data_IF_040801286386
#
_entry.id   IF_040801286386
#
_cell.length_a   1.000
_cell.length_b   1.000
_cell.length_c   1.000
_cell.angle_alpha   90.00
_cell.angle_beta   90.00
_cell.angle_gamma   90.00
#
_symmetry.space_group_name_H-M   'P 1'
#
loop_
_entity.id
_entity.type
_entity.pdbx_description
1 polymer ?
#
# COMPACT_ATOMS: atom_id res chain seq x y z
N UNK A 1 -2.04 -27.19 8.10
CA UNK A 1 -1.82 -26.15 7.59
C UNK A 1 -1.88 -26.74 5.73
N UNK A 2 -2.46 -26.66 5.09
CA UNK A 2 -3.04 -27.16 3.86
C UNK A 2 -4.36 -26.45 3.47
N UNK A 3 -5.46 -27.27 4.58
CA UNK A 3 -6.75 -26.93 4.76
C UNK A 3 -7.04 -25.23 4.63
N UNK A 4 -6.39 -24.49 5.17
CA UNK A 4 -6.63 -22.79 5.08
C UNK A 4 -5.93 -22.22 3.43
N UNK A 5 -5.24 -22.79 3.26
CA UNK A 5 -4.34 -22.58 1.64
C UNK A 5 -5.63 -22.66 1.01
N UNK A 6 -6.36 -23.76 1.01
CA UNK A 6 -6.95 -23.84 0.09
C UNK A 6 -8.50 -23.19 0.44
N UNK A 7 -8.68 -22.80 1.44
CA UNK A 7 -9.87 -22.17 1.92
C UNK A 7 -9.95 -20.42 1.67
N UNK A 8 -8.60 -19.94 1.44
CA UNK A 8 -8.86 -18.23 1.33
C UNK A 8 -8.82 -18.71 -0.48
N UNK A 9 -8.30 -19.53 -1.12
CA UNK A 9 -7.82 -19.45 -2.36
C UNK A 9 -9.43 -19.83 -2.89
N UNK A 10 -10.24 -20.92 -2.46
CA UNK A 10 -11.60 -21.32 -2.48
C UNK A 10 -12.47 -20.39 -2.48
N UNK A 11 -12.56 -19.33 -1.34
CA UNK A 11 -13.36 -18.33 -1.57
C UNK A 11 -13.88 -17.37 -2.53
N UNK A 12 -12.04 -17.12 -3.02
CA UNK A 12 -11.83 -16.28 -3.74
C UNK A 12 -12.30 -16.93 -5.40
N UNK A 13 -12.15 -18.09 -5.63
CA UNK A 13 -12.41 -18.62 -6.77
C UNK A 13 -13.68 -18.87 -7.05
N UNK A 14 -14.63 -19.70 -6.38
CA UNK A 14 -16.31 -19.52 -6.78
C UNK A 14 -16.61 -18.10 -7.34
N UNK A 15 -16.91 -18.65 -8.85
CA UNK A 15 -18.45 -17.91 -9.36
C UNK A 15 -17.54 -16.52 -10.01
N UNK A 16 -16.09 -16.17 -9.92
CA UNK A 16 -16.34 -14.91 -10.45
C UNK A 16 -15.47 -15.25 -11.90
N UNK A 17 -16.12 -14.06 -12.88
CA UNK A 17 -15.14 -14.01 -14.32
C UNK A 17 -13.66 -13.71 -13.97
N UNK A 18 -13.06 -14.17 -14.79
CA UNK A 18 -11.32 -14.52 -14.64
C UNK A 18 -10.86 -12.77 -14.73
N UNK A 19 -11.53 -12.18 -15.45
CA UNK A 19 -10.67 -10.55 -15.51
C UNK A 19 -10.71 -9.95 -13.59
N UNK A 20 -12.34 -10.13 -13.32
CA UNK A 20 -12.18 -9.99 -11.61
C UNK A 20 -10.95 -10.55 -10.82
N UNK A 21 -11.40 -11.66 -11.10
CA UNK A 21 -10.04 -12.50 -9.80
C UNK A 21 -8.63 -11.97 -10.34
N UNK A 22 -8.64 -11.53 -11.42
CA UNK A 22 -7.04 -10.90 -11.54
C UNK A 22 -7.27 -9.48 -11.01
N UNK A 23 -8.25 -8.54 -11.15
CA UNK A 23 -7.77 -7.35 -10.53
C UNK A 23 -8.57 -8.12 -8.78
N UNK A 24 -9.11 -8.56 -8.15
CA UNK A 24 -9.17 -8.75 -6.73
C UNK A 24 -7.79 -9.63 -6.20
N UNK A 25 -6.80 -9.84 -7.02
CA UNK A 25 -5.09 -10.22 -6.46
C UNK A 25 -4.11 -9.62 -6.37
N UNK A 26 -4.39 -8.64 -7.22
CA UNK A 26 -3.93 -7.34 -7.41
C UNK A 26 -3.92 -6.20 -6.66
N UNK A 27 -5.30 -6.14 -6.25
CA UNK A 27 -5.97 -5.21 -4.66
C UNK A 27 -5.41 -6.22 -3.94
N UNK A 28 -5.45 -7.40 -3.62
CA UNK A 28 -4.89 -8.00 -2.22
C UNK A 28 -3.30 -8.15 -2.68
N UNK A 29 -2.40 -7.83 -3.10
CA UNK A 29 -1.18 -8.28 -3.36
C UNK A 29 -0.54 -6.30 -3.06
N UNK A 30 -1.41 -5.43 -3.35
CA UNK A 30 -1.33 -3.87 -2.89
C UNK A 30 -1.22 -3.33 -1.88
N UNK A 31 -2.52 -4.06 -1.21
CA UNK A 31 -3.35 -3.50 -0.21
C UNK A 31 -3.61 -3.90 0.98
N UNK A 32 -3.88 -5.48 0.96
CA UNK A 32 -3.67 -6.17 1.91
C UNK A 32 -3.10 -5.98 2.96
N UNK A 33 -3.99 -6.04 4.46
CA UNK A 33 -3.00 -5.57 5.84
C UNK A 33 -2.32 -6.70 6.34
N UNK A 34 -3.15 -8.08 5.52
CA UNK A 34 -2.28 -9.68 6.26
C UNK A 34 -1.14 -9.59 4.78
N UNK A 35 0.58 -9.25 5.35
CA UNK A 35 1.52 -9.74 4.89
C UNK A 35 1.24 -11.03 4.16
N UNK A 36 1.02 -12.32 4.81
CA UNK A 36 0.36 -13.61 4.08
C UNK A 36 -0.48 -13.34 2.52
N UNK A 37 -1.51 -12.76 3.11
CA UNK A 37 -2.41 -12.93 2.20
C UNK A 37 -1.62 -11.79 0.50
N UNK A 38 -0.29 -10.62 1.14
CA UNK A 38 -0.32 -10.41 -0.37
C UNK A 38 0.75 -10.81 -1.09
N UNK A 39 1.81 -11.82 -0.15
CA UNK A 39 2.41 -12.83 -0.99
C UNK A 39 2.02 -14.13 -1.53
N UNK A 40 0.97 -14.47 -1.18
CA UNK A 40 -0.02 -15.59 -1.86
C UNK A 40 -0.63 -15.14 -2.63
N UNK A 41 -1.53 -13.88 -2.97
CA UNK A 41 -1.57 -13.05 -3.74
C UNK A 41 -0.33 -13.04 -4.87
N UNK A 42 0.63 -12.41 -5.23
CA UNK A 42 1.80 -12.37 -5.97
C UNK A 42 2.01 -13.86 -6.65
N UNK A 43 2.16 -14.62 -5.17
CA UNK A 43 2.50 -16.24 -6.07
C UNK A 43 1.45 -16.74 -6.73
N UNK A 44 -0.03 -16.38 -6.58
CA UNK A 44 -1.24 -16.92 -7.15
C UNK A 44 -0.86 -15.52 -8.92
N UNK A 45 -0.55 -14.55 -9.10
CA UNK A 45 -0.07 -13.99 -10.06
C UNK A 45 0.42 -15.03 -10.86
N UNK A 46 2.03 -15.51 -10.43
CA UNK A 46 2.76 -15.70 -10.67
C UNK A 46 2.71 -16.71 -11.83
N UNK A 47 1.65 -17.66 -10.82
CA UNK A 47 1.57 -19.13 -11.43
C UNK A 47 1.11 -19.12 -12.82
N UNK A 48 0.26 -17.71 -12.83
CA UNK A 48 -0.29 -17.46 -13.86
C UNK A 48 -0.16 -16.73 -14.87
N UNK A 49 1.69 -16.11 -14.84
CA UNK A 49 2.09 -15.23 -15.64
C UNK A 49 2.23 -15.23 -17.06
N UNK A 50 1.26 -14.52 -18.32
CA UNK A 50 1.74 -14.41 -19.29
C UNK A 50 2.43 -13.24 -19.63
N UNK A 51 3.46 -13.15 -18.88
CA UNK A 51 3.72 -11.68 -18.85
C UNK A 51 3.78 -10.33 -18.61
N UNK A 52 2.15 -10.34 -18.61
CA UNK A 52 1.21 -9.17 -18.20
C UNK A 52 1.84 -8.90 -16.59
N UNK A 53 1.74 -9.64 -15.78
CA UNK A 53 1.49 -9.76 -13.77
C UNK A 53 2.84 -8.50 -13.80
N UNK A 54 3.62 -8.19 -14.37
CA UNK A 54 4.81 -7.41 -14.06
C UNK A 54 4.71 -5.63 -14.07
N UNK A 55 3.66 -5.57 -14.77
CA UNK A 55 3.55 -3.72 -15.20
C UNK A 55 3.21 -3.24 -14.81
N UNK A 56 1.67 -4.01 -13.83
CA UNK A 56 0.69 -3.15 -12.72
C UNK A 56 1.72 -3.06 -11.83
N UNK A 57 2.48 -3.81 -11.10
CA UNK A 57 3.47 -3.30 -9.79
C UNK A 57 3.95 -2.20 -10.50
N UNK A 58 5.29 -2.37 -10.98
CA UNK A 58 5.84 -0.94 -11.81
C UNK A 58 5.10 0.24 -11.61
N UNK A 59 3.76 -0.14 -12.12
CA UNK A 59 2.99 1.25 -11.98
C UNK A 59 2.79 1.78 -10.80
N UNK A 60 2.37 0.72 -9.87
CA UNK A 60 2.27 1.09 -8.65
C UNK A 60 3.16 1.56 -7.80
N UNK A 61 4.46 1.06 -7.79
CA UNK A 61 5.60 1.21 -7.31
C UNK A 61 5.82 2.83 -7.70
N UNK A 62 5.71 3.11 -8.68
CA UNK A 62 6.44 4.50 -9.78
C UNK A 62 5.10 5.46 -9.28
N UNK A 63 3.52 5.45 -9.15
CA UNK A 63 2.77 6.05 -9.79
C UNK A 63 1.73 6.46 -8.65
N UNK A 64 1.50 5.41 -7.73
CA UNK A 64 0.59 5.34 -6.69
C UNK A 64 0.43 6.58 -5.29
N UNK A 65 -0.22 7.29 -4.84
CA UNK A 65 -0.20 7.95 -4.09
C UNK A 65 0.16 7.77 -2.62
N UNK A 66 -0.65 6.52 -2.48
CA UNK A 66 -0.02 5.86 -1.11
C UNK A 66 1.25 5.37 -1.04
N UNK A 67 2.25 5.80 -0.33
CA UNK A 67 3.21 4.86 0.04
C UNK A 67 3.57 3.49 0.47
N UNK A 68 2.37 3.08 1.42
CA UNK A 68 2.12 1.96 1.85
C UNK A 68 2.23 1.19 0.75
N UNK A 69 1.26 1.24 -0.96
CA UNK A 69 1.40 0.67 -1.83
C UNK A 69 2.17 0.46 -2.64
N UNK A 70 3.46 1.55 -2.81
CA UNK A 70 4.62 1.80 -3.38
C UNK A 70 5.41 0.49 -3.06
N UNK A 71 5.55 0.54 -1.47
CA UNK A 71 6.34 -0.40 -0.81
C UNK A 71 5.48 -2.04 -0.68
N UNK A 72 4.30 -2.17 -0.87
CA UNK A 72 4.03 -3.79 -1.00
C UNK A 72 4.33 -3.73 -2.24
N UNK A 73 4.30 -2.89 -3.37
CA UNK A 73 4.62 -3.09 -4.79
C UNK A 73 6.23 -3.40 -5.57
N UNK A 74 7.23 -2.11 -4.68
CA UNK A 74 8.83 -2.99 -4.38
C UNK A 74 8.87 -4.79 -4.08
N UNK A 75 7.67 -5.09 -2.70
CA UNK A 75 7.95 -6.51 -1.97
C UNK A 75 7.52 -6.98 -3.15
N UNK A 76 6.46 -7.11 -3.76
CA UNK A 76 5.85 -7.76 -5.06
C UNK A 76 6.82 -7.98 -6.16
N UNK A 77 7.33 -7.04 -6.94
CA UNK A 77 8.55 -6.91 -7.99
C UNK A 77 9.67 -7.68 -7.28
N UNK A 78 9.96 -7.63 -5.88
CA UNK A 78 11.57 -8.58 -5.32
C UNK A 78 10.82 -10.12 -5.16
N UNK A 79 9.65 -10.33 -4.93
CA UNK A 79 8.82 -12.10 -4.61
C UNK A 79 8.85 -12.53 -6.01
N UNK A 80 8.54 -11.78 -7.39
CA UNK A 80 8.36 -12.16 -8.55
C UNK A 80 9.74 -12.57 -9.26
N UNK A 81 11.32 -12.07 -8.76
CA UNK A 81 12.13 -12.40 -9.15
C UNK A 81 12.78 -11.82 -10.50
N UNK A 82 11.35 -10.93 -11.22
CA UNK A 82 11.89 -10.59 -12.14
C UNK A 82 13.07 -9.12 -12.26
N UNK A 83 13.90 -9.58 -13.03
CA UNK A 83 14.80 -8.97 -13.38
C UNK A 83 14.96 -7.17 -13.98
N UNK A 84 13.90 -7.39 -14.91
CA UNK A 84 13.33 -5.57 -15.30
C UNK A 84 12.98 -5.28 -13.82
N UNK A 85 12.65 -5.29 -12.73
CA UNK A 85 12.08 -4.80 -11.79
C UNK A 85 13.53 -3.62 -11.25
N UNK A 86 14.73 -4.07 -11.51
CA UNK A 86 15.79 -3.31 -10.77
C UNK A 86 15.88 -1.69 -11.50
N UNK A 87 15.69 -1.71 -12.59
CA UNK A 87 15.83 -0.19 -12.90
C UNK A 87 14.50 0.60 -12.56
N UNK A 88 13.21 0.10 -12.17
CA UNK A 88 12.09 0.62 -11.88
C UNK A 88 12.48 1.19 -10.24
N UNK A 89 12.78 -0.23 -9.53
CA UNK A 89 13.19 0.05 -8.25
C UNK A 89 14.37 1.27 -8.02
N UNK A 90 15.71 1.26 -8.65
CA UNK A 90 16.30 2.27 -8.86
C UNK A 90 15.63 3.64 -8.77
N UNK A 91 15.03 3.76 -9.66
CA UNK A 91 14.12 4.92 -9.68
C UNK A 91 13.67 5.67 -8.14
N UNK A 92 12.79 4.71 -8.15
CA UNK A 92 11.89 4.99 -6.60
C UNK A 92 12.70 5.23 -5.58
N UNK A 93 13.99 4.68 -5.72
CA UNK A 93 14.87 4.56 -4.66
C UNK A 93 15.47 6.14 -4.60
N UNK A 94 15.67 6.62 -5.45
CA UNK A 94 15.87 7.92 -6.05
C UNK A 94 15.08 9.09 -5.66
N UNK A 95 13.70 8.51 -6.06
CA UNK A 95 12.61 9.60 -6.10
C UNK A 95 12.22 9.70 -3.69
N UNK A 96 12.69 8.58 -3.22
CA UNK A 96 12.82 8.62 -1.98
C UNK A 96 13.83 9.57 -1.30
N UNK A 97 15.06 10.42 -2.21
CA UNK A 97 15.67 11.26 -1.65
C UNK A 97 15.53 12.47 -1.86
N UNK A 98 14.66 12.65 -2.50
CA UNK A 98 14.40 13.75 -2.82
C UNK A 98 13.20 14.84 -2.20
N UNK A 99 12.34 14.15 -1.61
CA UNK A 99 11.98 14.96 -0.64
C UNK A 99 10.84 15.00 -0.27
N UNK A 100 10.03 14.32 -1.67
CA UNK A 100 8.68 14.26 -1.30
C UNK A 100 7.85 13.47 -0.52
N UNK A 101 8.02 14.27 0.92
CA UNK A 101 7.32 13.89 1.91
C UNK A 101 5.46 13.98 1.93
N UNK A 102 4.94 13.24 1.55
CA UNK A 102 3.62 13.05 1.69
C UNK A 102 3.21 13.81 3.08
N UNK A 103 2.97 14.43 3.75
CA UNK A 103 2.51 14.38 4.97
C UNK A 103 1.35 14.25 4.57
N UNK A 104 0.97 13.42 5.83
CA UNK A 104 -0.63 12.59 5.40
C UNK A 104 -1.57 12.87 6.67
N UNK A 105 -2.16 13.93 7.12
CA UNK A 105 -2.72 14.40 8.03
C UNK A 105 -3.73 12.75 8.53
N UNK A 106 -3.75 12.71 9.63
CA UNK A 106 -4.77 11.59 10.11
C UNK A 106 -5.76 12.02 11.12
N UNK A 107 -7.14 12.36 10.62
CA UNK A 107 -8.06 12.95 11.18
C UNK A 107 -8.92 11.93 11.69
N UNK A 108 -9.14 12.09 13.40
CA UNK A 108 -10.38 11.13 13.84
C UNK A 108 -11.52 12.43 14.08
N UNK A 109 -12.35 12.63 14.12
CA UNK A 109 -13.50 13.24 14.11
C UNK A 109 -14.40 12.36 14.64
N UNK A 110 -14.90 12.63 16.09
CA UNK A 110 -16.01 11.92 17.11
C UNK A 110 -16.94 13.08 16.83
N UNK A 111 -18.24 12.49 16.14
CA UNK A 111 -19.40 13.67 15.86
C UNK A 111 -20.11 13.23 17.21
N UNK A 112 -20.48 13.83 18.46
CA UNK A 112 -21.36 13.40 19.35
C UNK A 112 -22.65 14.27 19.18
N UNK A 113 -23.56 13.77 18.57
CA UNK A 113 -24.71 14.75 18.87
C UNK A 113 -25.36 15.00 20.50
N UNK A 114 -25.72 16.09 21.01
CA UNK A 114 -26.23 15.72 22.01
C UNK A 114 -27.39 16.88 22.03
N UNK A 115 -28.83 16.92 22.59
CA UNK A 115 -29.92 17.08 22.93
C UNK A 115 -30.12 18.03 23.77
N UNK A 116 -29.91 19.31 23.70
CA UNK A 116 -29.84 20.62 24.66
C UNK A 116 -31.20 20.58 24.83
N UNK A 117 -31.17 20.66 26.08
CA UNK A 117 -32.50 20.94 26.92
C UNK A 117 -33.93 21.18 25.94
N UNK A 118 -35.20 20.06 26.22
CA UNK A 118 -36.27 20.64 26.26
C UNK A 118 -37.08 21.76 26.57
N UNK A 119 -37.02 22.92 25.67
CA UNK A 119 -38.49 23.84 25.90
C UNK A 119 -39.87 22.96 26.24
N UNK A 120 -40.59 22.78 26.37
CA UNK A 120 -41.74 22.38 27.17
C UNK A 120 -42.58 23.03 27.40
N UNK A 121 -43.05 23.85 26.73
CA UNK A 121 -44.24 24.95 26.70
C UNK A 121 -45.62 24.12 27.33
N UNK A 122 -46.13 23.88 28.38
CA UNK A 122 -47.04 22.68 28.68
C UNK A 122 -48.36 23.70 28.15
N UNK A 123 -48.73 23.77 26.95
CA UNK A 123 -49.80 23.71 26.65
C UNK A 123 -51.07 22.13 26.35
N UNK A 124 -51.77 22.17 27.46
CA UNK A 124 -52.65 21.39 27.83
C UNK A 124 -53.62 21.14 26.03
N UNK A 125 -53.27 19.55 25.55
CA UNK A 125 -53.75 18.98 24.35
C UNK A 125 -52.78 19.23 23.27
N UNK A 126 -51.37 18.63 22.74
CA UNK A 126 -50.82 17.54 21.78
C UNK A 126 -49.89 17.87 22.12
N UNK A 127 -48.71 16.41 22.48
CA UNK A 127 -47.42 16.22 22.60
C UNK A 127 -46.85 15.78 21.23
N UNK A 128 -45.74 16.75 20.44
CA UNK A 128 -44.79 16.61 19.86
C UNK A 128 -43.32 17.50 20.13
N UNK A 129 -42.54 17.22 20.65
CA UNK A 129 -41.66 17.87 21.10
C UNK A 129 -40.33 17.66 19.90
N UNK A 130 -39.79 19.09 19.25
CA UNK A 130 -38.85 18.93 18.13
C UNK A 130 -37.58 19.10 19.26
N UNK A 131 -36.56 18.04 19.49
CA UNK A 131 -35.58 18.02 19.81
C UNK A 131 -34.94 19.21 18.81
N UNK A 132 -34.33 19.69 19.27
CA UNK A 132 -32.61 20.77 19.03
C UNK A 132 -31.63 20.35 19.23
N UNK A 133 -31.03 19.59 17.76
CA UNK A 133 -29.69 18.97 18.31
C UNK A 133 -28.90 19.61 17.55
N UNK A 134 -27.95 19.69 18.49
CA UNK A 134 -26.37 20.71 18.30
C UNK A 134 -25.25 19.67 17.79
N UNK A 135 -24.66 20.08 17.37
CA UNK A 135 -23.38 18.96 17.01
C UNK A 135 -22.33 19.42 17.69
N UNK A 136 -21.55 18.70 18.35
CA UNK A 136 -20.19 19.29 19.24
C UNK A 136 -19.02 18.21 18.58
N UNK A 137 -18.27 18.96 17.56
CA UNK A 137 -17.09 17.93 16.57
C UNK A 137 -15.85 18.52 18.06
N UNK A 138 -15.36 17.25 18.47
CA UNK A 138 -14.95 16.64 18.97
C UNK A 138 -13.57 15.82 18.99
N UNK A 139 -12.54 16.32 18.43
CA UNK A 139 -11.30 15.24 18.06
C UNK A 139 -9.74 15.88 18.04
N UNK A 140 -9.05 15.09 17.96
CA UNK A 140 -7.50 15.48 17.87
C UNK A 140 -7.21 15.13 15.90
N UNK A 141 -6.25 16.37 15.63
CA UNK A 141 -5.48 16.35 15.18
C UNK A 141 -4.15 16.28 15.18
N UNK A 142 -3.34 14.98 14.63
CA UNK A 142 -1.98 14.15 14.94
C UNK A 142 -1.17 14.77 13.75
N UNK A 143 -0.05 15.86 14.00
CA UNK A 143 0.49 16.35 12.84
C UNK A 143 2.00 14.67 13.09
N UNK A 144 1.18 13.90 12.66
CA UNK A 144 2.19 12.36 12.61
C UNK A 144 3.07 12.66 11.07
N UNK A 145 4.81 12.65 11.90
CA UNK A 145 5.89 12.70 11.37
C UNK A 145 5.74 11.18 10.76
N UNK A 146 5.79 10.91 8.95
CA UNK A 146 5.88 9.36 9.18
C UNK A 146 6.75 8.47 9.15
N UNK A 147 6.94 7.49 10.01
CA UNK A 147 7.57 6.64 10.16
C UNK A 147 8.01 6.12 9.07
N UNK A 148 7.21 6.14 7.92
CA UNK A 148 7.12 5.43 6.65
C UNK A 148 8.51 5.40 6.00
N UNK A 149 8.90 6.71 5.84
CA UNK A 149 10.00 6.82 4.67
C UNK A 149 11.55 6.22 5.01
N UNK A 150 11.33 5.29 6.81
CA UNK A 150 12.70 4.80 6.73
C UNK A 150 12.26 3.64 6.78
N UNK A 151 10.97 2.88 6.34
CA UNK A 151 10.76 1.55 5.94
C UNK A 151 10.81 1.78 4.32
N UNK A 152 10.23 2.25 3.83
CA UNK A 152 10.36 2.48 2.16
C UNK A 152 11.93 2.49 1.81
N UNK A 153 12.90 2.54 2.15
CA UNK A 153 14.44 2.58 1.88
C UNK A 153 14.94 1.20 1.81
N UNK A 154 14.80 0.43 3.23
CA UNK A 154 15.39 -0.71 3.12
C UNK A 154 14.24 -2.00 2.75
N UNK A 155 13.10 -1.67 2.50
CA UNK A 155 12.85 -2.55 1.40
C UNK A 155 12.77 -2.45 0.00
N UNK A 156 12.70 -0.75 -0.49
CA UNK A 156 13.92 -1.13 -2.02
C UNK A 156 14.86 -1.52 -1.80
N UNK A 157 15.93 -1.15 -0.98
CA UNK A 157 17.35 -1.99 -1.12
C UNK A 157 17.37 -3.55 -1.03
N UNK A 158 16.06 -4.22 -0.02
CA UNK A 158 15.80 -5.80 0.08
C UNK A 158 15.37 -6.08 -1.71
N UNK A 159 14.53 -5.32 -1.87
CA UNK A 159 14.15 -6.18 -3.33
C UNK A 159 15.19 -5.97 -4.34
N UNK A 160 15.96 -4.61 -4.24
CA UNK A 160 17.06 -4.78 -5.30
C UNK A 160 17.86 -5.90 -5.07
N UNK A 161 18.43 -5.69 -4.11
CA UNK A 161 19.34 -7.06 -3.20
C UNK A 161 19.11 -8.53 -3.79
N UNK A 162 17.80 -9.18 -3.43
CA UNK A 162 17.23 -10.52 -3.88
C UNK A 162 17.32 -10.33 -5.22
N UNK A 163 17.17 -9.12 -6.68
CA UNK A 163 17.01 -9.49 -7.96
C UNK A 163 18.22 -9.10 -8.16
N UNK A 164 19.12 -8.60 -7.98
CA UNK A 164 20.48 -8.48 -8.33
C UNK A 164 21.80 -9.05 -8.02
N UNK A 165 21.72 -9.98 -6.69
CA UNK A 165 22.58 -10.13 -5.87
C UNK A 165 23.33 -9.61 -5.54
N UNK A 166 23.07 -8.04 -5.27
CA UNK A 166 24.46 -7.64 -5.10
C UNK A 166 24.96 -7.27 -3.70
N UNK A 167 26.36 -7.26 -3.19
CA UNK A 167 26.76 -7.05 -1.75
C UNK A 167 26.32 -5.79 -1.37
N UNK A 168 25.27 -5.11 -1.27
CA UNK A 168 25.00 -3.83 -0.77
C UNK A 168 24.27 -3.12 0.18
N UNK A 169 24.53 -2.78 0.88
CA UNK A 169 24.06 -2.31 2.34
C UNK A 169 22.62 -2.11 1.45
N UNK A 170 21.34 -2.61 2.05
CA UNK A 170 19.72 -2.39 2.10
C UNK A 170 19.51 -0.31 2.02
N UNK A 171 19.85 -0.66 3.18
CA UNK A 171 19.90 0.99 3.88
C UNK A 171 20.69 1.83 3.38
N UNK A 172 21.49 2.19 2.63
CA UNK A 172 22.51 2.84 1.87
C UNK A 172 22.62 3.76 0.68
N UNK A 173 21.69 3.88 0.13
CA UNK A 173 21.08 4.95 -0.96
C UNK A 173 21.80 5.44 -1.73
N UNK A 174 23.24 5.91 -0.85
CA UNK A 174 24.32 6.63 -1.83
C UNK A 174 24.73 5.23 -2.25
N UNK A 175 25.30 3.92 -1.51
CA UNK A 175 25.85 2.94 -2.04
C UNK A 175 25.06 2.60 -3.47
N UNK A 176 23.63 2.02 -3.11
CA UNK A 176 23.11 1.84 -4.20
C UNK A 176 23.18 2.64 -5.83
N UNK A 177 23.81 3.88 -5.51
CA UNK A 177 23.67 4.61 -6.52
C UNK A 177 24.51 4.47 -7.29
N UNK A 178 26.31 4.63 -6.54
CA UNK A 178 27.21 3.90 -6.60
C UNK A 178 27.47 2.74 -7.58
N UNK A 179 26.76 1.67 -7.11
CA UNK A 179 26.57 0.86 -7.57
C UNK A 179 25.84 0.77 -8.86
N UNK A 180 24.54 1.39 -9.12
CA UNK A 180 23.90 1.53 -9.69
C UNK A 180 25.28 2.10 -11.18
N UNK A 181 26.04 3.43 -11.15
CA UNK A 181 26.22 4.16 -11.57
C UNK A 181 27.65 3.08 -12.49
N UNK A 182 28.28 2.47 -11.65
CA UNK A 182 29.63 1.80 -11.95
C UNK A 182 28.69 0.78 -12.94
N UNK A 183 27.95 -0.43 -12.31
CA UNK A 183 27.99 -1.89 -12.43
C UNK A 183 26.38 -2.22 -13.08
N UNK A 184 25.56 -1.32 -12.37
CA UNK A 184 23.60 -1.29 -12.51
C UNK A 184 23.34 -1.10 -13.89
N UNK A 185 23.74 -0.02 -14.10
CA UNK A 185 23.52 0.81 -15.68
C UNK A 185 23.42 -0.13 -16.97
N UNK A 186 24.61 -0.69 -17.16
CA UNK A 186 25.13 -1.11 -17.84
C UNK A 186 24.34 -2.93 -18.00
N UNK A 187 24.25 -3.42 -17.03
CA UNK A 187 23.34 -5.04 -16.86
C UNK A 187 21.98 -4.72 -16.91
N UNK A 188 21.74 -4.01 -16.23
CA UNK A 188 19.89 -3.56 -15.99
C UNK A 188 19.14 -2.57 -16.26
N UNK A 189 20.03 -1.30 -17.22
CA UNK A 189 19.56 -0.63 -17.65
C UNK A 189 18.80 -0.64 -19.12
N UNK A 190 17.32 -0.56 -18.89
CA UNK A 190 16.70 -0.22 -20.06
C UNK A 190 17.22 0.49 -21.15
N UNK A 191 17.60 -0.31 -22.41
CA UNK A 191 17.40 0.75 -23.62
C UNK A 191 16.21 1.58 -24.14
#
# INVERSE_FOLDING_TARGET
GRTMERFVALRLLAGVDETRRVKTLYRAALSDASWRARHMAVDSLAQRDDGTTFRPFVKALLKHPEPFVQVNAAEALGQLGDRRGVAPLVRALKGTQDGRVARSNFQSINQIAYVKDYDVEVAQTAFIADPVVDVVLDGMVLDVGVIDIQRQRVIYGRALGRLTQAKVDPESIGAWMDWWRQEGKSKFGSR
#
